data_IF_051935203765
#
_entry.id   IF_051935203765
#
_cell.length_a   1.000
_cell.length_b   1.000
_cell.length_c   1.000
_cell.angle_alpha   90.00
_cell.angle_beta   90.00
_cell.angle_gamma   90.00
#
_symmetry.space_group_name_H-M   'P 1'
#
loop_
_entity.id
_entity.type
_entity.pdbx_description
1 polymer ?
#
# COMPACT_ATOMS: atom_id res chain seq x y z
N UNK A 1 -6.24 -1.92 11.54
CA UNK A 1 -7.23 -2.68 12.65
C UNK A 1 -6.34 -3.71 12.80
N UNK A 2 -5.77 -5.12 12.21
CA UNK A 2 -5.29 -5.96 12.36
C UNK A 2 -3.88 -5.64 13.25
N UNK A 3 -2.82 -4.77 12.67
CA UNK A 3 -2.08 -4.14 13.70
C UNK A 3 -2.49 -3.65 15.06
N UNK A 4 -2.95 -3.54 15.19
CA UNK A 4 -3.63 -2.35 16.33
C UNK A 4 -4.26 -3.39 17.13
N UNK A 5 -5.19 -4.19 16.90
CA UNK A 5 -6.14 -5.00 17.61
C UNK A 5 -6.26 -6.71 17.52
N UNK A 6 -5.13 -6.97 16.26
CA UNK A 6 -5.10 -8.40 16.19
C UNK A 6 -6.48 -8.97 15.41
N UNK A 7 -7.24 -7.83 14.91
CA UNK A 7 -8.67 -7.86 14.12
C UNK A 7 -9.38 -8.56 15.00
N UNK A 8 -9.12 -8.37 16.86
CA UNK A 8 -10.34 -8.81 17.83
C UNK A 8 -11.69 -7.89 17.83
N UNK A 9 -12.92 -8.03 17.69
CA UNK A 9 -14.02 -7.44 17.51
C UNK A 9 -14.64 -6.85 16.08
N UNK A 10 -13.26 -7.47 15.36
CA UNK A 10 -13.92 -7.85 14.25
C UNK A 10 -15.12 -8.13 13.70
N UNK A 11 -16.48 -7.73 13.36
CA UNK A 11 -17.63 -8.60 12.52
C UNK A 11 -17.51 -8.43 11.26
N UNK A 12 -16.92 -7.40 10.72
CA UNK A 12 -17.51 -7.37 8.81
C UNK A 12 -16.35 -7.16 8.68
N UNK A 13 -15.95 -7.27 7.24
CA UNK A 13 -14.33 -6.86 6.82
C UNK A 13 -14.96 -7.11 4.93
N UNK A 14 -14.36 -5.87 3.88
CA UNK A 14 -14.15 -6.17 2.57
C UNK A 14 -13.05 -6.73 2.46
N UNK A 15 -12.74 -7.20 2.94
CA UNK A 15 -11.03 -8.15 2.36
C UNK A 15 -11.41 -9.02 2.23
N UNK A 16 -11.99 -10.05 1.54
CA UNK A 16 -12.38 -11.96 0.89
C UNK A 16 -11.40 -12.35 0.92
N UNK A 17 -11.23 -13.61 2.10
CA UNK A 17 -10.43 -14.82 1.87
C UNK A 17 -9.17 -14.98 1.10
N UNK A 18 -9.86 -15.25 -0.39
CA UNK A 18 -9.66 -15.62 -1.60
C UNK A 18 -8.46 -14.45 -2.36
N UNK A 19 -8.33 -13.05 -1.63
CA UNK A 19 -8.17 -12.06 -2.20
C UNK A 19 -6.42 -11.44 -1.67
N UNK A 20 -7.28 -11.85 -0.17
CA UNK A 20 -6.40 -11.43 0.64
C UNK A 20 -5.68 -12.63 1.52
N UNK A 21 -5.10 -13.60 0.72
CA UNK A 21 -4.51 -15.10 1.65
C UNK A 21 -3.75 -14.81 2.93
N UNK A 22 -2.58 -13.41 2.60
CA UNK A 22 -1.72 -13.20 3.49
C UNK A 22 -2.36 -12.27 4.87
N UNK A 23 -3.25 -11.62 4.63
CA UNK A 23 -3.78 -11.41 5.77
C UNK A 23 -4.87 -12.49 6.63
N UNK A 24 -4.97 -13.29 6.25
CA UNK A 24 -6.14 -14.23 6.86
C UNK A 24 -4.63 -15.19 7.34
N UNK A 25 -3.95 -15.57 6.66
CA UNK A 25 -2.52 -16.82 7.62
C UNK A 25 -1.80 -15.77 8.50
N UNK A 26 -1.77 -14.92 8.37
CA UNK A 26 -0.92 -13.49 9.54
C UNK A 26 -1.98 -13.40 10.59
N UNK A 27 -3.11 -12.94 10.42
CA UNK A 27 -4.10 -13.02 11.53
C UNK A 27 -5.36 -13.54 11.12
N UNK A 28 -5.61 -15.02 11.81
CA UNK A 28 -6.60 -16.01 12.09
C UNK A 28 -8.05 -15.27 12.22
N UNK A 29 -7.20 -14.12 13.36
CA UNK A 29 -9.12 -13.80 13.78
C UNK A 29 -9.91 -12.97 12.43
N UNK A 30 -9.00 -12.83 11.69
CA UNK A 30 -9.89 -12.15 10.50
C UNK A 30 -11.27 -12.93 9.88
N UNK A 31 -11.13 -14.42 10.61
CA UNK A 31 -12.17 -15.87 9.84
C UNK A 31 -13.38 -15.76 10.86
N UNK A 32 -13.07 -14.27 11.96
CA UNK A 32 -14.21 -14.32 12.82
C UNK A 32 -15.46 -13.40 12.34
N UNK A 33 -15.16 -12.38 11.20
CA UNK A 33 -15.99 -11.88 10.81
C UNK A 33 -16.80 -12.39 9.94
N UNK A 34 -18.17 -12.00 10.14
CA UNK A 34 -19.40 -12.79 9.88
C UNK A 34 -19.67 -12.64 8.59
N UNK A 35 -19.57 -11.27 7.84
CA UNK A 35 -19.89 -10.95 6.53
C UNK A 35 -18.63 -10.27 5.80
N UNK A 36 -18.48 -10.58 4.67
CA UNK A 36 -17.75 -9.73 3.74
C UNK A 36 -18.08 -9.16 2.63
N UNK A 37 -17.88 -7.57 2.53
CA UNK A 37 -18.99 -6.31 1.80
C UNK A 37 -18.33 -6.56 0.77
N UNK A 38 -18.78 -7.08 -0.47
CA UNK A 38 -18.36 -6.28 -2.27
C UNK A 38 -19.48 -5.58 -2.32
N UNK A 39 -19.37 -5.70 -3.87
CA UNK A 39 -20.40 -4.76 -4.66
C UNK A 39 -22.05 -4.81 -4.84
N UNK A 40 -21.78 -6.18 -4.19
CA UNK A 40 -23.47 -6.26 -3.93
C UNK A 40 -24.21 -6.09 -2.33
N UNK A 41 -23.02 -5.86 -1.60
CA UNK A 41 -23.54 -4.89 -0.08
C UNK A 41 -24.54 -4.69 0.39
N UNK A 42 -25.14 -5.40 0.93
CA UNK A 42 -26.22 -4.43 2.04
C UNK A 42 -26.26 -3.96 3.12
N UNK A 43 -26.70 -2.61 3.32
CA UNK A 43 -26.08 -2.23 5.03
C UNK A 43 -27.29 -2.81 5.90
N UNK A 44 -28.51 -3.07 5.72
CA UNK A 44 -29.40 -3.64 6.89
C UNK A 44 -28.23 -5.24 7.18
N UNK A 45 -27.78 -6.16 6.37
CA UNK A 45 -26.97 -7.06 6.91
C UNK A 45 -26.19 -6.48 7.56
N UNK A 46 -25.13 -5.33 7.40
CA UNK A 46 -24.26 -4.40 7.93
C UNK A 46 -25.10 -4.60 9.32
N UNK A 47 -25.78 -3.40 9.40
CA UNK A 47 -26.52 -3.24 10.83
C UNK A 47 -27.28 -4.24 12.07
N UNK A 48 -27.64 -5.57 11.01
CA UNK A 48 -27.89 -6.32 11.80
C UNK A 48 -26.61 -7.41 12.62
N UNK A 49 -25.48 -6.73 12.27
CA UNK A 49 -24.21 -7.24 13.21
C UNK A 49 -24.22 -6.41 13.84
N UNK A 50 -24.81 -5.26 14.27
CA UNK A 50 -24.46 -4.34 15.33
C UNK A 50 -23.50 -4.06 15.76
N UNK A 51 -22.66 -3.40 14.79
CA UNK A 51 -21.14 -2.58 15.10
C UNK A 51 -21.20 -1.38 15.77
N UNK A 52 -20.26 -1.55 16.56
CA UNK A 52 -20.07 -0.41 17.25
C UNK A 52 -19.64 1.05 16.31
N UNK A 53 -19.05 0.50 15.51
CA UNK A 53 -18.39 1.68 14.27
C UNK A 53 -17.87 1.29 12.90
N UNK A 54 -18.06 2.06 12.23
CA UNK A 54 -17.73 1.21 10.66
C UNK A 54 -16.30 2.54 10.42
N UNK A 55 -15.00 1.83 10.06
CA UNK A 55 -13.80 2.33 9.53
C UNK A 55 -14.09 2.30 7.90
N UNK A 56 -14.09 3.31 7.33
CA UNK A 56 -14.26 3.56 5.76
C UNK A 56 -13.12 4.46 5.16
N UNK A 57 -13.09 4.04 3.99
CA UNK A 57 -12.19 5.06 3.21
C UNK A 57 -12.77 6.20 2.29
N UNK A 58 -14.17 5.84 2.58
CA UNK A 58 -15.20 7.24 1.63
C UNK A 58 -16.33 7.46 2.77
N UNK A 59 -17.13 8.41 2.35
CA UNK A 59 -18.59 8.74 3.32
C UNK A 59 -19.78 8.02 2.54
N UNK A 60 -19.66 7.39 1.64
CA UNK A 60 -20.86 6.51 1.22
C UNK A 60 -21.54 6.12 1.98
N UNK A 61 -21.18 5.76 3.12
CA UNK A 61 -22.16 5.27 3.89
C UNK A 61 -22.92 5.60 5.43
N UNK A 62 -22.13 7.38 4.83
CA UNK A 62 -22.33 8.15 6.37
C UNK A 62 -23.91 8.20 6.97
N UNK A 63 -24.43 8.74 5.71
CA UNK A 63 -25.92 8.97 6.41
C UNK A 63 -26.66 7.69 6.92
N UNK A 64 -26.32 6.92 5.76
CA UNK A 64 -27.25 5.44 6.30
C UNK A 64 -26.68 4.90 7.81
N UNK A 65 -25.27 5.20 8.02
CA UNK A 65 -25.00 4.72 9.62
C UNK A 65 -25.45 5.53 10.18
N UNK A 66 -25.70 6.86 9.95
CA UNK A 66 -26.64 8.19 11.05
C UNK A 66 -27.63 7.78 11.68
N UNK A 67 -28.35 7.09 10.30
CA UNK A 67 -29.78 6.64 10.58
C UNK A 67 -30.16 5.69 11.57
N UNK A 68 -29.16 4.57 11.67
CA UNK A 68 -29.23 3.63 12.61
C UNK A 68 -28.59 3.77 14.07
N UNK A 69 -27.64 5.05 14.50
CA UNK A 69 -26.84 5.43 15.29
C UNK A 69 -25.52 4.76 14.92
N UNK A 70 -24.70 4.39 14.18
CA UNK A 70 -23.76 3.81 14.18
C UNK A 70 -22.48 4.90 13.58
N UNK A 71 -21.90 5.03 14.10
CA UNK A 71 -20.56 6.41 13.95
C UNK A 71 -19.61 6.01 13.01
N UNK A 72 -19.54 6.43 11.77
CA UNK A 72 -18.19 6.09 10.78
C UNK A 72 -17.20 6.96 10.77
N UNK A 73 -16.18 6.55 10.89
CA UNK A 73 -14.48 6.95 10.76
C UNK A 73 -14.20 7.09 9.48
N UNK A 74 -14.07 8.02 8.63
CA UNK A 74 -12.98 7.88 7.94
C UNK A 74 -11.83 7.81 7.89
N UNK A 75 -11.38 6.99 7.14
CA UNK A 75 -9.72 6.39 7.45
C UNK A 75 -9.11 7.05 6.25
N UNK A 76 -9.39 7.56 5.16
CA UNK A 76 -8.74 8.00 3.86
C UNK A 76 -7.54 9.01 3.79
N UNK A 77 -6.38 8.06 3.67
CA UNK A 77 -5.02 9.73 3.44
C UNK A 77 -4.57 9.43 2.46
N UNK A 78 -4.11 10.25 1.91
CA UNK A 78 -2.72 10.60 0.54
C UNK A 78 -1.71 11.24 0.53
N UNK A 79 -1.30 11.48 2.58
CA UNK A 79 0.52 11.73 2.31
C UNK A 79 0.14 11.33 3.91
N UNK A 80 1.33 10.95 3.92
CA UNK A 80 1.95 10.17 4.99
C UNK A 80 1.82 10.91 6.41
N UNK A 81 1.65 12.42 6.48
CA UNK A 81 0.93 13.07 7.71
C UNK A 81 -0.34 12.39 7.73
N UNK A 82 -1.58 12.68 7.27
CA UNK A 82 -2.84 12.05 7.42
C UNK A 82 -2.39 10.69 7.12
N UNK A 83 -1.83 9.20 6.87
CA UNK A 83 -1.79 8.48 7.52
C UNK A 83 -1.51 7.92 8.79
N UNK A 84 -0.45 8.85 9.40
CA UNK A 84 0.05 8.57 10.93
C UNK A 84 -1.83 9.37 11.57
N UNK A 85 -2.14 10.55 11.44
CA UNK A 85 -3.34 10.74 11.79
C UNK A 85 -4.30 9.81 11.74
N UNK A 86 -4.70 9.31 10.63
CA UNK A 86 -5.63 7.98 10.27
C UNK A 86 -5.50 6.98 11.39
N UNK A 87 -3.90 6.39 11.79
CA UNK A 87 -3.76 5.40 12.44
C UNK A 87 -4.31 5.88 13.89
N UNK A 88 -3.22 7.16 14.28
CA UNK A 88 -3.75 8.01 15.62
C UNK A 88 -5.31 7.98 15.94
N UNK A 89 -5.99 8.34 14.82
CA UNK A 89 -7.36 8.52 15.16
C UNK A 89 -8.42 6.77 15.43
N UNK A 90 -7.59 5.86 14.59
CA UNK A 90 -8.42 4.47 14.33
C UNK A 90 -7.99 3.70 16.17
N UNK A 91 -6.45 3.97 16.58
CA UNK A 91 -6.37 3.64 17.45
C UNK A 91 -6.93 4.47 18.78
N UNK A 92 -7.36 5.49 18.92
CA UNK A 92 -7.88 6.03 19.95
C UNK A 92 -9.37 5.52 20.37
N UNK A 93 -9.84 5.26 18.63
CA UNK A 93 -11.14 4.21 18.98
C UNK A 93 -11.16 3.40 19.50
N UNK A 94 -10.37 2.62 19.35
CA UNK A 94 -10.08 0.94 20.16
C UNK A 94 -9.81 1.26 21.24
N UNK A 95 -8.65 1.76 21.92
CA UNK A 95 -8.62 1.90 23.33
C UNK A 95 -7.50 1.22 23.69
N UNK A 96 -7.00 0.84 24.78
CA UNK A 96 -6.43 -0.36 25.48
C UNK A 96 -4.83 0.45 24.80
N UNK A 97 -3.94 -1.18 24.46
CA UNK A 97 -3.02 -0.94 23.91
C UNK A 97 -2.41 0.05 22.45
N UNK A 98 -3.27 0.15 21.79
CA UNK A 98 -3.61 0.41 20.21
C UNK A 98 -2.69 1.71 20.48
N UNK A 99 -3.14 2.81 20.90
CA UNK A 99 -2.38 3.90 21.09
C UNK A 99 -0.72 4.32 21.16
N UNK A 100 -0.75 3.51 21.59
CA UNK A 100 0.90 2.97 21.96
C UNK A 100 1.46 2.27 20.61
N UNK A 101 0.61 0.84 20.49
CA UNK A 101 1.12 0.64 18.91
C UNK A 101 1.21 1.97 17.46
N UNK A 102 0.43 2.36 17.68
CA UNK A 102 -0.01 3.47 16.75
C UNK A 102 1.52 4.32 16.88
N UNK A 103 1.49 5.20 17.53
CA UNK A 103 2.62 5.97 18.68
C UNK A 103 4.20 5.29 17.49
N UNK A 104 4.35 4.20 18.21
CA UNK A 104 5.46 3.19 17.73
C UNK A 104 5.98 3.09 16.47
N UNK A 105 4.40 2.57 15.67
CA UNK A 105 4.70 2.92 14.76
C UNK A 105 4.91 3.62 13.67
N UNK A 106 4.14 5.18 14.04
CA UNK A 106 4.46 6.36 13.42
C UNK A 106 5.61 7.12 13.67
N UNK A 107 6.39 6.72 14.50
CA UNK A 107 7.87 6.90 14.94
C UNK A 107 8.95 6.82 14.20
N UNK A 108 8.40 4.86 13.88
CA UNK A 108 9.35 4.01 12.90
C UNK A 108 9.23 4.96 11.40
N UNK A 109 8.03 5.17 11.19
CA UNK A 109 7.77 6.01 10.07
C UNK A 109 8.41 6.63 9.55
N UNK A 110 8.42 7.73 11.07
CA UNK A 110 9.28 9.53 10.82
C UNK A 110 10.87 9.32 10.47
N UNK A 111 11.28 8.09 11.27
CA UNK A 111 12.64 7.72 11.39
C UNK A 111 12.63 7.42 10.09
N UNK A 112 11.84 5.77 9.10
CA UNK A 112 12.34 5.79 7.61
C UNK A 112 12.42 6.72 6.36
N UNK A 113 11.34 7.94 6.48
CA UNK A 113 11.45 9.14 5.77
C UNK A 113 12.51 9.74 6.32
N UNK A 114 12.81 9.94 7.50
CA UNK A 114 14.58 10.94 7.66
C UNK A 114 15.02 10.39 6.90
N UNK A 115 15.28 8.49 7.45
CA UNK A 115 16.66 8.17 6.75
C UNK A 115 16.88 7.99 5.40
N UNK A 116 15.64 7.57 4.83
CA UNK A 116 15.67 7.66 3.11
C UNK A 116 15.86 9.23 2.74
N UNK A 117 15.26 10.57 3.32
CA UNK A 117 15.59 12.42 2.96
C UNK A 117 17.07 11.84 3.43
N UNK A 118 18.06 11.91 4.56
CA UNK A 118 19.18 11.73 4.87
C UNK A 118 19.56 11.58 3.43
N UNK A 119 19.25 9.91 2.68
CA UNK A 119 20.50 9.47 1.84
C UNK A 119 19.88 10.46 0.41
N UNK A 120 19.29 10.50 0.15
CA UNK A 120 18.34 11.55 -1.23
C UNK A 120 18.14 12.92 -1.46
N UNK A 121 18.40 13.87 -0.24
CA UNK A 121 18.30 15.01 -0.54
C UNK A 121 19.31 15.93 -1.17
N UNK A 122 20.75 15.35 -1.59
CA UNK A 122 21.69 15.94 -2.02
C UNK A 122 21.32 15.51 -3.82
N UNK A 123 20.55 14.40 -4.08
CA UNK A 123 20.27 14.08 -5.38
C UNK A 123 19.82 14.91 -6.65
N UNK A 124 20.23 15.70 -7.43
CA UNK A 124 19.74 16.53 -8.53
C UNK A 124 18.84 15.93 -9.14
N UNK A 125 17.94 17.19 -9.71
CA UNK A 125 16.77 16.66 -10.23
C UNK A 125 16.88 16.18 -11.29
N UNK A 126 17.99 16.26 -12.27
CA UNK A 126 18.35 14.81 -13.07
C UNK A 126 18.85 13.25 -12.70
N UNK A 127 19.06 13.14 -11.12
CA UNK A 127 19.82 12.00 -10.66
C UNK A 127 18.25 11.38 -10.20
N UNK A 128 17.28 12.40 -10.42
CA UNK A 128 16.01 11.31 -9.73
C UNK A 128 15.40 10.51 -10.49
N UNK A 129 15.24 9.01 -10.21
CA UNK A 129 14.56 8.15 -11.34
C UNK A 129 13.07 8.64 -11.58
N UNK A 130 12.89 8.60 -12.65
CA UNK A 130 11.75 8.87 -13.21
C UNK A 130 10.56 7.40 -13.04
N UNK A 131 9.60 7.21 -12.43
CA UNK A 131 8.89 6.16 -12.07
C UNK A 131 7.42 6.54 -12.19
N UNK A 132 6.83 5.41 -12.63
CA UNK A 132 5.34 4.97 -13.08
C UNK A 132 4.96 3.96 -12.51
N UNK A 133 4.10 3.88 -11.75
CA UNK A 133 3.33 3.04 -10.76
C UNK A 133 1.59 2.95 -11.24
N UNK A 134 1.48 1.77 -11.11
CA UNK A 134 -0.33 1.57 -11.15
C UNK A 134 -0.73 -0.13 -10.90
N UNK A 135 -2.35 0.04 -10.18
CA UNK A 135 -2.25 -0.90 -10.01
C UNK A 135 -2.74 -2.09 -11.10
N UNK A 136 -2.67 -1.86 -12.23
CA UNK A 136 -2.43 -2.45 -13.54
C UNK A 136 -1.96 -1.95 -14.97
N UNK A 137 -1.13 -1.55 -14.37
CA UNK A 137 0.04 -1.06 -15.92
C UNK A 137 -0.21 -1.27 -16.76
N UNK A 138 -0.04 -2.56 -17.54
CA UNK A 138 -0.53 -3.04 -18.47
C UNK A 138 -1.46 -2.86 -19.43
N UNK A 139 -2.81 -3.21 -18.37
CA UNK A 139 -4.23 -2.41 -18.56
C UNK A 139 -4.20 -0.86 -18.74
N UNK A 140 -3.35 -0.11 -18.39
CA UNK A 140 -2.63 1.43 -18.37
C UNK A 140 -3.97 1.97 -17.55
N UNK A 141 -3.89 1.24 -16.13
CA UNK A 141 -4.32 1.54 -14.76
C UNK A 141 -3.32 1.98 -13.88
N UNK A 142 -3.08 3.44 -14.44
CA UNK A 142 -1.57 3.73 -13.68
C UNK A 142 -2.18 5.34 -12.36
N UNK A 143 -1.25 5.32 -11.57
CA UNK A 143 -1.41 6.37 -10.79
C UNK A 143 -0.80 7.51 -11.09
N UNK A 144 -1.41 8.96 -10.74
CA UNK A 144 -0.95 10.54 -11.08
C UNK A 144 -0.35 10.89 -9.68
N UNK A 145 -0.48 12.25 -9.83
CA UNK A 145 0.37 13.26 -8.52
C UNK A 145 -1.33 12.93 -7.79
N UNK A 146 -1.23 13.91 -6.43
CA UNK A 146 -2.45 14.34 -5.52
C UNK A 146 -2.78 12.20 -4.53
N UNK A 147 -1.47 11.58 -4.81
CA UNK A 147 -1.79 10.26 -4.16
C UNK A 147 -0.72 9.92 -3.06
N UNK A 148 -0.92 8.79 -1.86
CA UNK A 148 0.13 8.29 -1.57
C UNK A 148 1.28 7.79 -2.05
N UNK A 149 0.67 7.48 -3.61
CA UNK A 149 2.16 6.54 -4.51
C UNK A 149 2.76 7.70 -5.04
N UNK A 150 2.52 9.30 -4.75
CA UNK A 150 3.66 10.26 -5.68
C UNK A 150 4.40 10.50 -4.63
N UNK A 151 3.33 10.40 -3.18
CA UNK A 151 3.85 10.64 -1.80
C UNK A 151 5.39 9.32 -1.56
N UNK A 152 5.29 8.54 -1.45
CA UNK A 152 6.21 7.38 -1.46
C UNK A 152 7.43 8.21 -2.61
N UNK A 153 6.78 8.26 -4.14
CA UNK A 153 7.97 7.95 -5.06
C UNK A 153 8.64 9.03 -4.61
N UNK A 154 8.13 10.15 -4.34
CA UNK A 154 9.08 11.12 -3.66
C UNK A 154 10.00 10.87 -2.37
N UNK A 155 9.30 9.98 -1.41
CA UNK A 155 10.24 9.95 -0.45
C UNK A 155 11.43 8.61 -0.31
N UNK A 156 11.33 7.92 -1.64
CA UNK A 156 12.35 7.35 -2.17
C UNK A 156 13.53 7.92 -3.20
N UNK A 157 13.31 9.35 -3.18
CA UNK A 157 14.13 9.69 -4.37
C UNK A 157 13.81 9.65 -5.60
N UNK A 158 12.86 9.28 -5.81
CA UNK A 158 12.42 9.23 -7.03
C UNK A 158 11.68 10.38 -7.46
N UNK A 159 10.97 10.65 -8.64
CA UNK A 159 9.73 11.28 -9.31
C UNK A 159 8.81 10.99 -9.67
N UNK A 160 7.58 10.87 -9.81
CA UNK A 160 6.47 10.62 -10.34
C UNK A 160 6.41 10.82 -12.18
N UNK A 161 6.21 9.78 -12.94
CA UNK A 161 6.69 10.03 -14.04
C UNK A 161 5.32 10.76 -14.61
N UNK A 162 4.29 10.69 -13.76
CA UNK A 162 2.90 10.94 -14.77
C UNK A 162 2.32 12.41 -13.85
N UNK A 163 2.63 13.56 -14.51
CA UNK A 163 2.44 14.62 -14.41
C UNK A 163 0.84 15.17 -13.94
N UNK A 164 -0.15 14.33 -14.44
CA UNK A 164 -1.49 14.43 -14.10
C UNK A 164 -1.99 14.05 -13.01
N UNK A 165 -2.97 15.06 -12.38
CA UNK A 165 -3.33 14.41 -10.55
C UNK A 165 -4.62 12.97 -10.83
N UNK A 166 -4.83 12.50 -10.48
CA UNK A 166 -6.09 10.95 -10.33
C UNK A 166 -6.43 11.84 -8.88
N UNK A 167 -6.51 12.64 -8.41
CA UNK A 167 -7.29 13.21 -7.14
C UNK A 167 -7.77 12.19 -6.16
N UNK A 168 -6.29 11.33 -5.68
CA UNK A 168 -6.51 11.26 -4.50
C UNK A 168 -6.68 9.67 -4.10
N UNK A 169 -7.28 8.92 -4.88
CA UNK A 169 -7.15 7.21 -4.11
C UNK A 169 -7.18 6.61 -5.29
N UNK A 170 -7.18 6.62 -6.66
CA UNK A 170 -7.91 6.05 -7.77
C UNK A 170 -6.27 5.89 -8.87
N UNK A 171 -6.00 4.76 -9.44
CA UNK A 171 -5.47 4.81 -10.70
C UNK A 171 -6.65 5.15 -11.80
N UNK A 172 -5.91 6.04 -12.60
CA UNK A 172 -7.08 6.97 -13.94
C UNK A 172 -6.46 5.85 -14.93
N UNK A 173 -7.78 5.47 -16.13
CA UNK A 173 -7.25 5.35 -17.33
C UNK A 173 -6.65 6.18 -18.34
N UNK A 174 -5.31 5.87 -19.32
CA UNK A 174 -4.51 6.77 -19.53
C UNK A 174 -4.24 5.55 -21.00
N UNK A 175 -3.16 6.15 -21.62
CA UNK A 175 -3.04 5.67 -23.16
C UNK A 175 -1.74 5.70 -23.28
N UNK A 176 -1.36 3.97 -24.25
CA UNK A 176 0.09 4.25 -24.38
C UNK A 176 0.17 5.13 -25.04
N UNK A 177 0.29 5.79 -26.02
CA UNK A 177 1.05 7.43 -26.24
C UNK A 177 1.28 8.01 -25.14
N UNK A 178 0.21 8.22 -24.06
CA UNK A 178 0.77 9.08 -23.05
C UNK A 178 1.99 8.34 -22.40
N UNK A 179 2.18 7.06 -21.83
CA UNK A 179 3.26 6.53 -21.41
C UNK A 179 4.58 6.25 -21.92
N UNK A 180 4.27 6.32 -23.34
CA UNK A 180 5.58 6.31 -24.73
C UNK A 180 5.91 8.05 -23.78
N UNK A 181 5.16 9.19 -24.02
CA UNK A 181 5.24 10.04 -23.76
C UNK A 181 6.36 10.55 -22.34
N UNK A 182 5.88 9.62 -21.61
CA UNK A 182 6.71 10.37 -20.15
C UNK A 182 7.59 9.51 -20.08
N UNK A 183 7.20 8.32 -21.10
CA UNK A 183 9.13 7.50 -20.72
C UNK A 183 9.99 7.22 -19.62
N UNK A 184 8.93 6.70 -18.71
CA UNK A 184 9.62 6.49 -17.49
C UNK A 184 10.97 5.24 -17.28
N UNK A 185 11.89 5.53 -16.73
CA UNK A 185 13.24 4.71 -15.69
C UNK A 185 12.77 3.87 -15.50
N UNK A 186 12.09 3.74 -14.39
CA UNK A 186 11.38 2.71 -13.79
C UNK A 186 9.72 2.54 -13.90
N UNK A 187 9.25 0.77 -14.33
CA UNK A 187 7.82 0.90 -14.32
C UNK A 187 7.45 -0.15 -12.78
N UNK A 188 6.47 0.17 -11.89
CA UNK A 188 6.50 -0.49 -10.89
C UNK A 188 4.75 -0.89 -11.16
N UNK A 189 4.14 -2.30 -10.94
CA UNK A 189 3.01 -2.75 -11.16
C UNK A 189 2.37 -3.87 -9.92
N UNK A 190 0.71 -3.15 -9.92
CA UNK A 190 0.38 -3.90 -8.98
C UNK A 190 -0.02 -5.73 -9.01
N UNK A 191 0.48 -6.24 -10.19
CA UNK A 191 0.33 -7.61 -10.72
C UNK A 191 1.59 -8.22 -11.17
N UNK A 192 2.20 -9.03 -10.83
CA UNK A 192 2.81 -10.14 -10.83
C UNK A 192 3.24 -10.54 -12.30
N UNK A 193 1.87 -10.94 -13.11
CA UNK A 193 2.12 -11.22 -14.39
C UNK A 193 2.40 -10.33 -15.74
N UNK A 194 2.12 -9.27 -15.71
CA UNK A 194 2.19 -7.95 -16.29
C UNK A 194 3.70 -7.53 -16.43
N UNK A 195 4.67 -7.87 -15.36
CA UNK A 195 5.98 -7.46 -15.61
C UNK A 195 6.45 -8.59 -17.07
N UNK A 196 6.44 -9.48 -17.00
CA UNK A 196 6.44 -10.49 -18.27
C UNK A 196 5.73 -10.07 -19.66
N UNK A 197 4.63 -9.55 -19.43
CA UNK A 197 3.61 -8.91 -20.72
C UNK A 197 4.42 -7.63 -21.04
N UNK A 198 4.32 -6.25 -19.95
CA UNK A 198 5.43 -5.69 -20.59
C UNK A 198 6.60 -5.65 -20.85
N UNK A 199 7.62 -6.56 -20.33
CA UNK A 199 8.82 -6.76 -21.17
C UNK A 199 8.78 -7.16 -22.55
N UNK A 200 7.67 -8.48 -22.91
CA UNK A 200 7.52 -8.80 -24.28
C UNK A 200 7.06 -8.38 -25.38
N UNK A 201 6.23 -7.21 -25.15
CA UNK A 201 5.35 -6.24 -25.61
C UNK A 201 6.00 -5.08 -26.68
N UNK A 202 6.40 -5.54 -27.83
CA UNK A 202 6.83 -4.66 -28.65
C UNK A 202 6.31 -3.33 -28.82
N UNK A 203 5.04 -2.67 -28.21
CA UNK A 203 4.05 -1.74 -28.18
C UNK A 203 4.96 -0.95 -26.69
N UNK A 204 5.53 -1.62 -26.20
CA UNK A 204 6.23 -0.95 -24.87
C UNK A 204 7.86 -0.73 -24.91
N UNK A 205 8.08 -1.64 -26.10
CA UNK A 205 10.12 -1.98 -26.64
C UNK A 205 10.60 -0.40 -26.57
N UNK A 206 10.02 0.70 -26.42
CA UNK A 206 10.55 1.96 -26.86
C UNK A 206 10.74 2.75 -25.35
N UNK A 207 10.31 2.13 -24.49
CA UNK A 207 10.10 2.58 -22.85
C UNK A 207 11.66 2.52 -22.47
N UNK A 208 12.24 3.64 -21.43
CA UNK A 208 13.51 3.45 -20.85
C UNK A 208 12.90 2.15 -20.20
N UNK A 209 12.54 1.85 -18.99
CA UNK A 209 11.72 1.17 -18.35
C UNK A 209 12.45 -0.36 -18.76
N UNK A 210 11.58 -0.58 -19.58
CA UNK A 210 11.82 -1.82 -20.60
C UNK A 210 12.69 -2.10 -21.06
N UNK A 211 13.71 -1.07 -21.83
CA UNK A 211 14.52 -1.42 -22.75
C UNK A 211 16.37 -1.67 -21.68
N UNK A 212 15.68 -1.30 -20.33
CA UNK A 212 16.72 -1.69 -18.91
C UNK A 212 16.10 -2.80 -18.21
N UNK A 213 15.18 -2.91 -18.75
CA UNK A 213 14.38 -4.22 -17.80
C UNK A 213 13.92 -3.82 -16.24
N UNK A 214 13.87 -2.47 -16.26
CA UNK A 214 13.40 -2.11 -14.94
C UNK A 214 12.15 -2.11 -14.79
N UNK A 215 11.26 -3.41 -14.99
CA UNK A 215 9.71 -3.56 -14.66
C UNK A 215 9.57 -4.67 -13.32
N UNK A 216 9.05 -3.60 -12.07
CA UNK A 216 8.75 -4.49 -11.28
C UNK A 216 7.46 -4.82 -10.93
N UNK A 217 6.67 -6.11 -9.64
CA UNK A 217 5.53 -5.74 -9.09
C UNK A 217 5.91 -5.37 -7.73
N UNK A 218 5.29 -4.56 -7.53
CA UNK A 218 4.68 -3.94 -5.98
C UNK A 218 4.67 -5.10 -5.13
N UNK A 219 5.65 -5.31 -4.06
CA UNK A 219 5.69 -6.41 -3.03
C UNK A 219 3.90 -6.07 -2.45
N UNK A 220 3.19 -7.31 -1.99
CA UNK A 220 2.08 -7.07 -1.27
C UNK A 220 2.08 -8.52 -0.28
N UNK A 221 1.88 -8.03 0.96
CA UNK A 221 1.91 -8.83 2.22
C UNK A 221 0.48 -8.58 2.52
N UNK A 222 -0.02 -8.62 3.86
CA UNK A 222 -1.40 -8.34 4.43
C UNK A 222 -2.19 -7.68 3.51
N UNK A 223 -1.20 -6.51 2.97
CA UNK A 223 -2.42 -5.79 1.86
C UNK A 223 -1.37 -5.51 1.22
N UNK A 224 -1.68 -4.78 -0.44
CA UNK A 224 -0.48 -4.08 -0.76
C UNK A 224 0.47 -2.85 -0.21
N UNK A 225 1.50 -2.73 -0.62
CA UNK A 225 2.79 -1.79 0.36
C UNK A 225 2.08 -0.65 -0.11
N UNK A 226 1.73 -0.52 -1.76
CA UNK A 226 1.81 0.71 -2.04
C UNK A 226 0.81 2.07 -1.41
N UNK A 227 -0.12 1.58 -1.13
CA UNK A 227 -1.35 2.67 -0.51
C UNK A 227 -2.23 1.77 0.82
N UNK A 228 -2.83 2.60 1.35
CA UNK A 228 -3.61 2.65 2.47
C UNK A 228 -3.11 1.24 3.60
N UNK A 229 -2.54 0.86 3.89
CA UNK A 229 -1.84 -0.14 4.59
C UNK A 229 -0.43 0.43 5.61
N UNK A 230 -0.58 -0.30 6.93
CA UNK A 230 0.44 -0.16 7.72
C UNK A 230 1.74 -0.31 7.23
N UNK A 231 1.72 -1.39 5.63
CA UNK A 231 3.23 -1.70 5.01
C UNK A 231 3.38 -0.75 4.21
N UNK A 232 3.29 0.24 4.28
CA UNK A 232 4.10 1.59 3.65
C UNK A 232 5.25 2.14 3.83
N UNK A 233 5.88 1.91 5.37
CA UNK A 233 6.96 1.73 5.75
C UNK A 233 7.61 1.06 5.22
N UNK A 234 7.60 -0.75 4.48
CA UNK A 234 8.33 -1.10 3.84
C UNK A 234 8.08 -0.47 2.43
N UNK A 235 6.75 -0.22 1.62
CA UNK A 235 7.19 0.49 0.46
C UNK A 235 8.43 1.24 0.45
N UNK A 236 8.17 2.23 1.28
CA UNK A 236 9.36 3.36 0.75
C UNK A 236 10.80 2.73 1.30
N UNK A 237 11.23 1.83 2.02
CA UNK A 237 12.66 1.10 2.20
C UNK A 237 12.95 0.59 0.91
N UNK A 238 11.70 -0.30 0.22
CA UNK A 238 11.71 -1.70 -1.13
C UNK A 238 11.89 -0.15 -2.13
N UNK A 239 11.26 0.53 -2.10
CA UNK A 239 11.33 1.45 -3.32
C UNK A 239 12.56 1.84 -3.29
N UNK A 240 13.06 3.15 -2.45
CA UNK A 240 14.42 3.37 -1.95
C UNK A 240 15.83 2.37 -2.62
N UNK A 241 15.82 1.53 -2.02
CA UNK A 241 16.46 0.09 -2.32
C UNK A 241 16.50 -0.08 -4.24
N UNK A 242 15.53 -0.03 -4.45
CA UNK A 242 15.09 -0.41 -6.18
C UNK A 242 15.35 1.12 -6.36
N UNK A 243 15.07 1.88 -6.29
CA UNK A 243 15.55 2.93 -7.24
C UNK A 243 17.29 3.66 -7.19
N UNK A 244 17.94 3.60 -5.75
CA UNK A 244 18.85 3.82 -5.72
C UNK A 244 20.22 2.63 -5.09
N UNK A 245 19.80 1.87 -5.47
CA UNK A 245 20.60 0.37 -5.12
C UNK A 245 21.79 0.72 -4.13
N UNK A 246 22.36 1.92 -5.15
CA UNK A 246 23.91 2.01 -4.66
C UNK A 246 24.02 3.07 -3.18
N UNK A 247 22.91 4.01 -3.10
CA UNK A 247 22.59 4.95 -1.70
C UNK A 247 22.17 3.66 -0.53
N UNK A 248 21.17 2.98 -0.69
CA UNK A 248 20.78 2.35 0.07
C UNK A 248 21.17 0.71 0.06
N UNK A 249 22.75 0.22 0.10
CA UNK A 249 23.30 -0.50 -0.04
C UNK A 249 23.79 -1.86 1.09
N UNK A 250 23.46 -0.79 2.15
CA UNK A 250 23.71 -1.09 3.43
C UNK A 250 21.88 -1.79 3.80
N UNK A 251 20.62 -1.50 3.30
CA UNK A 251 19.56 -2.12 3.63
C UNK A 251 19.17 -3.37 2.92
N UNK A 252 19.00 -4.48 4.26
CA UNK A 252 18.78 -5.58 4.30
C UNK A 252 16.96 -5.48 3.86
N UNK A 253 16.67 -5.05 3.32
CA UNK A 253 15.11 -5.72 3.03
C UNK A 253 14.47 -6.71 3.74
N UNK A 254 14.74 -7.88 3.60
CA UNK A 254 14.39 -9.11 3.80
C UNK A 254 14.27 -9.10 5.90
N UNK A 255 15.60 -8.60 5.67
CA UNK A 255 15.37 -8.14 7.66
C UNK A 255 13.94 -7.18 7.88
N UNK A 256 13.95 -6.46 7.02
CA UNK A 256 12.68 -5.38 7.91
C UNK A 256 11.13 -5.59 7.99
N UNK A 257 12.06 -6.54 6.65
CA UNK A 257 9.78 -7.46 6.33
C UNK A 257 9.90 -8.37 7.31
N UNK A 258 10.80 -9.20 7.87
CA UNK A 258 11.04 -9.91 9.24
C UNK A 258 10.22 -9.15 10.23
N UNK A 259 10.98 -8.12 10.94
CA UNK A 259 11.01 -7.18 11.70
C UNK A 259 9.75 -6.62 11.68
N UNK A 260 9.37 -6.17 11.08
CA UNK A 260 7.46 -5.23 10.91
C UNK A 260 6.74 -6.50 11.09
N UNK A 261 6.90 -7.90 10.34
CA UNK A 261 5.77 -8.80 10.58
C UNK A 261 5.94 -9.03 12.37
N UNK A 262 7.08 -9.26 12.81
CA UNK A 262 6.94 -10.12 14.30
C UNK A 262 6.81 -8.79 14.89
N UNK A 263 6.89 -7.61 15.01
CA UNK A 263 6.71 -5.91 15.52
C UNK A 263 5.52 -6.19 15.43
N UNK A 264 5.11 -6.13 14.41
CA UNK A 264 3.42 -5.41 14.78
C UNK A 264 2.48 -5.99 14.26
N UNK A 265 2.55 -7.45 13.88
CA UNK A 265 1.62 -8.77 13.49
C UNK A 265 1.88 -9.70 14.19
N UNK A 266 2.38 -9.90 14.44
CA UNK A 266 3.18 -10.96 15.91
C UNK A 266 3.63 -12.37 15.20
N UNK A 267 4.16 -12.18 14.23
CA UNK A 267 4.17 -13.10 13.13
C UNK A 267 5.69 -13.30 12.56
N UNK A 268 5.82 -14.73 12.84
CA UNK A 268 7.62 -15.38 11.91
C UNK A 268 7.69 -15.59 10.85
N UNK A 269 8.10 -14.29 9.98
CA UNK A 269 7.85 -14.99 8.30
C UNK A 269 9.26 -15.65 8.08
N UNK A 270 9.29 -16.94 7.31
CA UNK A 270 10.27 -17.75 6.82
C UNK A 270 11.10 -16.69 5.53
N UNK A 271 12.30 -17.11 5.39
CA UNK A 271 13.03 -16.73 4.38
C UNK A 271 12.09 -17.05 3.02
N UNK A 272 10.97 -17.72 2.61
CA UNK A 272 10.25 -18.37 1.18
C UNK A 272 9.33 -17.14 1.54
N UNK A 273 8.67 -17.45 3.10
CA UNK A 273 7.36 -16.35 3.12
C UNK A 273 7.90 -14.80 2.86
N UNK A 274 9.12 -14.11 2.49
CA UNK A 274 9.11 -12.66 2.26
C UNK A 274 9.07 -12.95 0.86
N UNK A 275 10.35 -13.81 0.29
CA UNK A 275 10.39 -13.86 -0.95
C UNK A 275 9.07 -14.23 -1.62
N UNK A 276 7.86 -14.23 -1.50
CA UNK A 276 6.54 -14.65 -2.01
C UNK A 276 5.73 -13.00 -1.78
N UNK A 277 5.90 -12.72 -0.53
CA UNK A 277 5.82 -11.07 -0.35
C UNK A 277 6.13 -9.96 -1.61
N UNK A 278 7.32 -10.61 -1.29
CA UNK A 278 8.49 -9.16 -2.37
C UNK A 278 8.15 -9.35 -3.66
N UNK A 279 7.81 -10.72 -4.47
CA UNK A 279 7.45 -10.83 -5.31
C UNK A 279 5.42 -10.74 -5.99
N UNK A 280 5.04 -10.57 -4.75
CA UNK A 280 3.54 -10.08 -4.83
C UNK A 280 3.06 -11.85 -5.11
N UNK A 281 3.11 -13.00 -4.57
CA UNK A 281 2.50 -13.79 -4.73
C UNK A 281 1.98 -14.18 -3.33
N UNK A 282 0.90 -15.01 -3.21
CA UNK A 282 -0.24 -15.52 -1.96
C UNK A 282 1.20 -16.89 -1.29
N UNK A 283 0.65 -16.77 -0.23
CA UNK A 283 1.08 -17.45 0.47
C UNK A 283 1.57 -19.14 0.42
N UNK A 284 1.75 -20.01 0.73
CA UNK A 284 1.66 -21.65 0.43
C UNK A 284 0.66 -22.38 1.15
#
# INVERSE_FOLDING_TARGET
>A
TIMLTGAEGLVATHCAPKDYQWMYKVCPNMSQATATFGKDFNFEDLAALEPQVIFDSTDDLRDKAAEVGIPLVNCMFKTFNEMKKSIELTAQVFGGDAPEIAKKHNAELEQVLADAKAKTDKLADSERVSVMHGNSVYTLTIDGTDTIIDDWIKAAGGKNAVTESTKGNASAKFTLEQVVAWNPDVIITGKADEVGQILNDQNWASINAVKNKKVFVNPKGVFGWDRYGVEELLQIQWAAATLHPELFSDLDINAKVKDFYKTYLNYELTDSDVELILTAKNPA
#
